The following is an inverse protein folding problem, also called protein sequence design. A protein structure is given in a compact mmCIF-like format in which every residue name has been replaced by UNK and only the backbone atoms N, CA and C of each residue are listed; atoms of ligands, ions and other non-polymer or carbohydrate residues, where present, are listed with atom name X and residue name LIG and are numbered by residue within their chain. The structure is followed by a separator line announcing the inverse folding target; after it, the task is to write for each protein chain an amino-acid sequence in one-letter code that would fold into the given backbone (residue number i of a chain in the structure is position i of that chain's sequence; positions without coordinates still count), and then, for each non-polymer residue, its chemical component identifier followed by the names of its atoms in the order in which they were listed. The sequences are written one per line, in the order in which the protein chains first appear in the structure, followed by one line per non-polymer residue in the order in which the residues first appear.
data_IF_660389293622
#
_entry.id   IF_660389293622
#
_cell.length_a   1.000
_cell.length_b   1.000
_cell.length_c   1.000
_cell.angle_alpha   90.00
_cell.angle_beta   90.00
_cell.angle_gamma   90.00
#
_symmetry.space_group_name_H-M   'P 1'
#
loop_
_entity.id
_entity.type
_entity.pdbx_description
1 polymer ?
#
# COMPACT_ATOMS: atom_id res chain seq x y z
N UNK A 1 -6.19 44.26 0.42
CA UNK A 1 -5.86 43.31 1.15
C UNK A 1 -6.73 42.15 0.01
N UNK A 2 -5.36 41.34 0.10
CA UNK A 2 -5.46 39.74 -1.33
C UNK A 2 -5.94 39.29 -0.99
N UNK A 3 -7.39 39.03 -1.16
CA UNK A 3 -8.18 37.37 -1.05
C UNK A 3 -7.34 36.05 -1.13
N UNK A 4 -6.71 36.23 -1.49
CA UNK A 4 -6.03 35.01 -2.11
C UNK A 4 -4.57 34.24 -2.16
N UNK A 5 -4.42 34.72 -0.81
CA UNK A 5 -2.97 33.91 -0.45
C UNK A 5 -3.36 32.65 -0.68
N UNK A 6 -2.67 31.78 -1.52
CA UNK A 6 -2.83 30.36 -1.41
C UNK A 6 -2.38 30.27 0.19
N UNK A 7 -3.09 28.91 0.76
CA UNK A 7 -2.74 28.11 1.57
C UNK A 7 -1.58 27.13 1.68
N UNK A 8 0.04 27.83 1.23
CA UNK A 8 1.03 26.98 0.98
C UNK A 8 0.91 25.87 2.61
N UNK A 9 1.36 24.56 1.99
CA UNK A 9 1.71 23.31 2.22
C UNK A 9 2.61 23.11 3.07
N UNK A 10 2.80 23.23 4.66
CA UNK A 10 3.97 22.54 5.44
C UNK A 10 4.45 21.63 5.50
N UNK A 11 3.99 20.54 5.18
CA UNK A 11 4.63 19.01 5.24
C UNK A 11 4.47 18.83 3.64
N UNK A 12 5.95 18.63 3.20
CA UNK A 12 6.42 18.44 2.17
C UNK A 12 7.48 17.35 1.83
N UNK A 13 7.71 16.64 0.87
CA UNK A 13 8.53 15.79 0.66
C UNK A 13 9.79 15.94 0.82
N UNK A 14 10.36 17.30 1.22
CA UNK A 14 11.30 17.84 1.38
C UNK A 14 12.03 18.06 2.82
N UNK A 15 10.80 18.04 3.60
CA UNK A 15 11.20 18.42 4.90
C UNK A 15 10.29 17.42 5.57
N UNK A 16 9.08 16.73 4.99
CA UNK A 16 8.68 15.11 6.25
C UNK A 16 9.58 14.09 5.75
N UNK A 17 9.91 13.24 6.96
CA UNK A 17 10.56 11.53 6.79
C UNK A 17 9.49 10.73 7.00
N UNK A 18 9.25 9.54 5.72
CA UNK A 18 8.56 8.85 6.11
C UNK A 18 9.27 8.01 6.39
N UNK A 19 8.60 6.83 7.59
CA UNK A 19 8.50 5.51 7.46
C UNK A 19 7.72 4.34 7.08
N UNK A 20 8.50 3.32 6.23
CA UNK A 20 7.53 2.92 5.56
C UNK A 20 7.87 1.56 5.53
N UNK A 21 6.56 0.37 4.88
CA UNK A 21 6.39 -0.57 4.70
C UNK A 21 5.85 -1.04 3.73
N UNK A 22 6.51 -1.46 2.41
CA UNK A 22 5.37 -0.91 0.55
C UNK A 22 5.57 -2.30 0.41
N UNK A 23 5.33 -3.10 0.33
CA UNK A 23 5.26 -4.64 -0.44
C UNK A 23 4.04 -4.51 -2.21
N UNK A 24 4.27 -4.86 -2.89
CA UNK A 24 3.40 -5.43 -3.96
C UNK A 24 3.21 -6.99 -4.30
N UNK A 25 2.11 -7.19 -4.83
CA UNK A 25 2.50 -8.42 -5.86
C UNK A 25 1.77 -7.95 -7.00
N UNK A 26 2.56 -7.96 -8.02
CA UNK A 26 2.24 -7.33 -9.53
C UNK A 26 2.58 -8.63 -10.39
N UNK A 27 1.33 -8.81 -11.29
CA UNK A 27 0.99 -9.88 -12.33
C UNK A 27 0.96 -8.97 -13.78
N UNK A 28 2.20 -9.58 -14.43
CA UNK A 28 2.42 -9.49 -15.78
C UNK A 28 1.44 -10.67 -16.77
N UNK A 29 1.19 -10.10 -18.20
CA UNK A 29 0.90 -11.76 -18.94
C UNK A 29 1.45 -11.30 -20.27
N UNK A 30 1.82 -12.29 -20.79
CA UNK A 30 2.70 -12.40 -22.19
C UNK A 30 1.96 -12.99 -23.43
N UNK A 31 1.83 -12.23 -24.05
CA UNK A 31 1.13 -13.08 -25.26
C UNK A 31 1.53 -14.08 -26.21
N UNK A 32 2.94 -14.02 -25.65
CA UNK A 32 3.45 -15.58 -25.83
C UNK A 32 4.49 -16.20 -24.97
N UNK A 33 5.03 -17.57 -24.70
CA UNK A 33 6.14 -17.73 -23.65
C UNK A 33 6.90 -17.30 -23.53
N UNK A 34 7.59 -16.57 -22.09
CA UNK A 34 8.31 -15.78 -21.91
C UNK A 34 9.66 -16.85 -21.36
N UNK A 35 10.79 -15.89 -22.10
CA UNK A 35 12.28 -16.77 -21.69
C UNK A 35 12.48 -17.13 -20.64
N UNK A 36 13.46 -17.97 -20.05
CA UNK A 36 13.76 -18.71 -19.06
C UNK A 36 14.20 -17.13 -18.50
N UNK A 37 13.31 -17.23 -16.37
CA UNK A 37 14.07 -16.19 -15.56
C UNK A 37 15.73 -15.84 -15.77
N UNK A 38 16.31 -16.97 -15.25
CA UNK A 38 17.43 -17.07 -15.17
C UNK A 38 18.38 -16.12 -15.87
N UNK A 39 17.28 -16.06 -17.59
CA UNK A 39 18.20 -14.83 -18.65
C UNK A 39 17.95 -13.77 -18.84
N UNK A 40 17.12 -12.99 -17.73
CA UNK A 40 16.88 -11.49 -17.58
C UNK A 40 16.16 -11.52 -16.11
N UNK A 41 16.64 -11.90 -14.80
CA UNK A 41 16.12 -11.95 -13.73
C UNK A 41 16.87 -10.37 -13.41
N UNK A 42 18.80 -10.94 -13.15
CA UNK A 42 19.53 -10.16 -12.92
C UNK A 42 19.40 -9.04 -13.26
N UNK A 43 19.17 -8.35 -14.46
CA UNK A 43 19.62 -7.50 -15.11
C UNK A 43 18.27 -6.51 -15.04
N UNK A 44 16.78 -6.96 -14.70
CA UNK A 44 15.62 -6.35 -14.25
C UNK A 44 15.80 -5.94 -12.90
N UNK A 45 16.37 -6.70 -11.97
CA UNK A 45 16.50 -6.06 -10.29
C UNK A 45 17.68 -5.23 -10.70
N UNK A 46 18.68 -4.88 -11.53
CA UNK A 46 19.61 -3.80 -11.36
C UNK A 46 18.93 -2.23 -12.21
N UNK A 47 18.05 -3.03 -13.03
CA UNK A 47 17.39 -1.91 -14.21
C UNK A 47 16.32 -1.05 -13.36
N UNK A 48 15.77 -2.11 -12.71
CA UNK A 48 14.54 -1.74 -11.26
C UNK A 48 15.03 -0.77 -10.38
N UNK A 49 16.01 -1.30 -9.47
CA UNK A 49 16.66 -0.90 -8.69
C UNK A 49 16.61 1.10 -8.50
N UNK A 50 17.04 1.41 -9.61
CA UNK A 50 17.11 2.84 -10.09
C UNK A 50 15.91 3.60 -9.88
N UNK A 51 14.64 2.94 -10.31
CA UNK A 51 13.44 3.33 -9.87
C UNK A 51 12.75 3.30 -8.79
N UNK A 52 13.34 3.18 -7.61
CA UNK A 52 13.45 2.49 -6.21
C UNK A 52 12.06 1.85 -6.27
N UNK A 53 12.11 0.83 -7.09
CA UNK A 53 11.89 -0.59 -7.20
C UNK A 53 12.82 -1.72 -6.64
N UNK A 54 12.26 -2.46 -5.75
CA UNK A 54 13.21 -3.76 -5.78
C UNK A 54 12.17 -4.84 -5.89
N UNK A 55 12.97 -6.08 -6.84
CA UNK A 55 12.27 -7.21 -6.41
C UNK A 55 12.56 -8.28 -5.79
N UNK A 56 11.57 -8.60 -4.81
CA UNK A 56 12.12 -9.67 -3.67
C UNK A 56 11.56 -11.15 -4.41
N UNK A 57 11.25 -11.05 -5.33
CA UNK A 57 11.03 -12.82 -5.93
C UNK A 57 10.09 -12.22 -6.97
N UNK A 58 10.21 -13.62 -7.87
CA UNK A 58 9.46 -13.70 -9.52
C UNK A 58 9.19 -15.36 -9.20
N UNK A 59 8.08 -15.59 -9.59
CA UNK A 59 7.44 -16.56 -10.11
C UNK A 59 6.73 -16.78 -11.16
N UNK A 60 6.80 -18.23 -11.96
CA UNK A 60 6.55 -18.34 -13.09
C UNK A 60 5.23 -19.24 -12.93
N UNK A 61 4.11 -18.24 -13.25
CA UNK A 61 2.78 -19.16 -12.94
C UNK A 61 1.94 -19.83 -14.12
N UNK A 62 2.28 -19.81 -15.18
CA UNK A 62 1.98 -20.45 -16.43
C UNK A 62 3.14 -20.05 -17.65
N UNK A 63 3.18 -20.67 -18.47
CA UNK A 63 4.47 -20.30 -19.47
C UNK A 63 4.69 -18.54 -19.80
N UNK A 64 3.41 -17.94 -19.92
CA UNK A 64 3.13 -16.67 -20.14
C UNK A 64 2.68 -15.64 -19.08
N UNK A 65 2.46 -16.06 -17.89
CA UNK A 65 2.74 -15.34 -16.40
C UNK A 65 3.48 -15.16 -15.71
N UNK A 66 3.84 -13.93 -15.60
CA UNK A 66 4.93 -13.87 -14.12
C UNK A 66 4.18 -13.11 -13.14
N UNK A 67 4.31 -13.54 -11.70
CA UNK A 67 4.20 -13.10 -10.86
C UNK A 67 5.67 -12.94 -10.32
N UNK A 68 5.35 -11.36 -9.74
CA UNK A 68 6.00 -10.57 -8.92
C UNK A 68 5.65 -10.07 -7.21
N UNK A 69 6.88 -10.39 -6.48
CA UNK A 69 6.73 -10.21 -4.87
C UNK A 69 7.76 -8.52 -4.84
N UNK A 70 6.96 -7.61 -5.07
CA UNK A 70 8.02 -6.36 -5.07
C UNK A 70 7.66 -5.08 -3.70
N UNK A 71 9.23 -4.93 -3.41
CA UNK A 71 9.06 -3.36 -2.41
C UNK A 71 9.47 -2.26 -2.95
N UNK A 72 9.20 -1.23 -2.73
CA UNK A 72 9.07 -0.02 -3.16
C UNK A 72 9.71 1.43 -1.75
N UNK A 73 10.07 1.99 -2.48
CA UNK A 73 10.12 3.41 -1.88
C UNK A 73 8.96 4.03 -1.89
N UNK A 74 8.37 4.92 -0.93
CA UNK A 74 6.76 5.85 -1.00
C UNK A 74 6.92 6.74 -2.01
N UNK A 75 8.00 7.29 -2.61
CA UNK A 75 7.15 8.12 -4.15
C UNK A 75 6.66 7.30 -5.91
N UNK A 76 6.94 5.78 -5.43
CA UNK A 76 6.33 4.68 -6.10
C UNK A 76 4.81 4.74 -6.15
N UNK A 77 4.19 5.09 -7.45
CA UNK A 77 2.75 4.73 -7.57
C UNK A 77 2.58 3.55 -7.91
N UNK A 78 1.93 2.63 -7.40
CA UNK A 78 1.50 1.18 -8.37
C UNK A 78 1.43 1.11 -9.98
N UNK A 79 0.90 2.47 -10.62
CA UNK A 79 1.20 2.35 -12.20
C UNK A 79 2.80 2.84 -12.26
N UNK A 80 3.78 3.32 -11.77
CA UNK A 80 4.99 3.57 -11.62
C UNK A 80 5.57 2.15 -11.64
N UNK A 81 5.28 1.10 -10.89
CA UNK A 81 6.06 0.02 -10.59
C UNK A 81 5.55 -0.86 -11.50
N UNK A 82 4.41 -0.93 -11.98
CA UNK A 82 4.13 -1.46 -13.54
C UNK A 82 5.19 -1.26 -14.30
N UNK A 83 5.38 0.27 -14.33
CA UNK A 83 5.92 0.62 -15.63
C UNK A 83 7.50 0.63 -15.69
N UNK A 84 7.96 0.04 -14.26
CA UNK A 84 9.61 -0.08 -14.62
C UNK A 84 9.38 -1.61 -14.51
N UNK A 85 8.82 -2.14 -13.86
CA UNK A 85 8.99 -3.58 -14.06
C UNK A 85 8.91 -4.23 -15.28
N UNK A 86 7.54 -3.95 -15.73
CA UNK A 86 7.03 -4.52 -17.33
C UNK A 86 8.10 -3.59 -17.69
N UNK A 87 8.09 -2.84 -18.33
CA UNK A 87 8.69 -1.57 -19.18
C UNK A 87 10.45 -2.01 -19.30
N UNK A 88 10.62 -2.29 -18.11
CA UNK A 88 12.17 -2.69 -18.20
C UNK A 88 12.33 -4.12 -18.74
N UNK A 89 11.83 -5.17 -18.03
CA UNK A 89 11.51 -6.43 -18.51
C UNK A 89 11.24 -6.21 -20.14
N UNK A 90 10.28 -5.89 -20.76
CA UNK A 90 10.08 -5.47 -21.90
C UNK A 90 11.51 -5.61 -23.00
N UNK A 91 11.83 -4.35 -22.19
CA UNK A 91 13.06 -3.86 -23.24
C UNK A 91 14.41 -4.51 -23.10
N UNK A 92 14.65 -5.65 -21.99
CA UNK A 92 15.76 -6.68 -22.02
C UNK A 92 15.50 -7.76 -22.92
N UNK A 93 13.66 -7.98 -23.17
CA UNK A 93 13.41 -9.08 -23.86
C UNK A 93 13.20 -8.93 -25.70
N UNK A 94 13.20 -7.85 -25.68
CA UNK A 94 12.17 -7.37 -27.15
C UNK A 94 13.51 -7.47 -28.13
N UNK A 95 14.90 -8.06 -28.62
CA UNK A 95 15.08 -8.57 -29.57
C UNK A 95 14.67 -9.97 -29.63
N UNK A 96 14.45 -10.82 -28.69
CA UNK A 96 13.74 -11.73 -28.85
C UNK A 96 12.11 -11.80 -29.38
N UNK A 97 11.80 -11.05 -28.34
CA UNK A 97 10.42 -11.23 -28.28
C UNK A 97 9.63 -9.43 -28.22
N UNK A 98 9.33 -9.09 -29.80
CA UNK A 98 9.14 -7.57 -29.75
C UNK A 98 7.79 -7.69 -29.43
N UNK A 99 7.28 -6.93 -28.44
CA UNK A 99 6.05 -6.65 -28.07
C UNK A 99 5.10 -7.95 -26.92
N UNK A 100 6.29 -8.27 -26.20
CA UNK A 100 5.93 -9.85 -25.53
C UNK A 100 4.49 -9.90 -24.80
N UNK A 101 4.58 -8.45 -23.76
CA UNK A 101 3.46 -8.37 -23.17
C UNK A 101 2.26 -7.92 -23.21
N UNK A 102 0.94 -8.30 -22.98
CA UNK A 102 -0.67 -7.79 -22.85
C UNK A 102 -0.73 -6.69 -22.18
N UNK A 103 -1.64 -5.87 -22.81
CA UNK A 103 -1.79 -4.49 -22.26
C UNK A 103 -2.31 -4.89 -20.46
N UNK A 104 -2.91 -5.29 -19.94
CA UNK A 104 -3.58 -5.45 -18.84
C UNK A 104 -2.50 -5.86 -18.27
N UNK A 105 -2.70 -5.71 -16.39
CA UNK A 105 -2.03 -6.22 -15.55
C UNK A 105 -2.95 -6.42 -14.39
N UNK A 106 -2.10 -6.86 -13.68
CA UNK A 106 -2.93 -7.02 -11.73
C UNK A 106 -2.13 -6.82 -11.54
N UNK A 107 -1.76 -5.43 -10.23
CA UNK A 107 -0.81 -5.12 -8.90
C UNK A 107 -1.90 -4.68 -7.58
N UNK A 108 -1.35 -5.70 -6.78
CA UNK A 108 -2.06 -5.06 -5.43
C UNK A 108 -1.14 -5.28 -4.04
N UNK A 109 -1.01 -4.11 -2.93
CA UNK A 109 -0.77 -4.20 -2.49
C UNK A 109 -1.08 -5.26 -1.33
N UNK A 110 0.18 -5.57 -0.71
CA UNK A 110 0.85 -6.91 0.34
C UNK A 110 1.31 -5.92 1.84
N UNK A 111 0.89 -6.81 3.06
CA UNK A 111 1.11 -6.19 4.38
C UNK A 111 1.95 -7.90 4.88
N UNK A 112 2.16 -6.75 6.31
CA UNK A 112 2.47 -8.43 7.08
C UNK A 112 0.85 -8.56 7.56
N UNK A 113 0.54 -7.54 7.85
CA UNK A 113 -1.35 -7.81 8.45
C UNK A 113 -2.32 -7.62 7.07
N UNK A 114 -3.08 -8.22 7.30
CA UNK A 114 -4.07 -8.81 6.08
C UNK A 114 -5.03 -7.34 6.58
N UNK A 115 -6.16 -6.78 5.86
CA UNK A 115 -7.53 -5.80 5.90
C UNK A 115 -8.06 -6.15 7.33
N UNK A 116 -8.03 -7.72 7.65
CA UNK A 116 -8.97 -7.52 8.48
C UNK A 116 -8.69 -7.83 9.96
N UNK A 117 -7.30 -8.19 9.67
CA UNK A 117 -6.41 -7.79 10.82
C UNK A 117 -5.73 -6.62 11.36
N UNK A 118 -5.58 -5.99 10.49
CA UNK A 118 -5.49 -4.50 10.64
C UNK A 118 -6.65 -3.64 10.96
N UNK A 119 -7.94 -3.90 9.95
CA UNK A 119 -8.94 -3.39 10.69
C UNK A 119 -9.15 -3.53 11.94
N UNK A 120 -9.50 -4.51 12.42
CA UNK A 120 -9.55 -4.60 14.01
C UNK A 120 -8.09 -3.96 14.88
N UNK A 121 -7.19 -4.33 14.51
CA UNK A 121 -5.89 -3.45 15.58
C UNK A 121 -6.58 -2.11 15.40
N UNK A 122 -6.95 -1.28 14.28
CA UNK A 122 -6.96 0.13 14.39
C UNK A 122 -9.01 0.19 15.00
N UNK A 123 -9.58 -0.67 15.23
CA UNK A 123 -10.98 -0.18 15.82
C UNK A 123 -10.73 -0.29 17.10
N UNK A 124 -9.24 -0.79 17.67
CA UNK A 124 -9.20 -1.02 19.04
C UNK A 124 -8.05 0.18 19.77
N UNK A 125 -7.57 0.99 19.02
CA UNK A 125 -6.78 1.98 19.09
C UNK A 125 -7.60 2.56 20.26
N UNK A 126 -9.44 3.19 20.23
CA UNK A 126 -9.06 3.91 21.64
C UNK A 126 -9.09 3.19 22.51
N UNK A 127 -9.50 1.59 22.64
CA UNK A 127 -9.64 1.33 23.83
C UNK A 127 -8.11 0.86 24.47
N UNK A 128 -7.18 1.01 23.05
CA UNK A 128 -5.36 0.70 23.60
C UNK A 128 -5.04 1.87 24.62
N UNK A 129 -5.80 3.07 24.34
CA UNK A 129 -4.75 4.25 24.96
C UNK A 129 -6.06 4.66 25.67
N UNK A 130 -6.46 4.21 26.87
CA UNK A 130 -7.35 4.87 28.07
C UNK A 130 -7.23 6.20 28.61
N UNK A 131 -7.92 6.86 28.55
CA UNK A 131 -7.83 8.09 29.04
C UNK A 131 -8.66 7.35 30.72
N UNK A 132 -7.63 8.66 31.68
CA UNK A 132 -8.56 8.60 33.04
C UNK A 132 -9.96 9.20 33.11
N UNK A 133 -10.24 9.73 32.42
CA UNK A 133 -11.66 10.19 32.34
C UNK A 133 -13.18 9.42 31.46
N UNK A 134 -13.94 8.54 32.17
CA UNK A 134 -14.74 8.25 30.93
C UNK A 134 -15.42 8.96 29.99
N UNK A 135 -15.65 10.14 30.41
CA UNK A 135 -16.28 10.93 29.87
C UNK A 135 -15.62 11.30 28.30
N UNK A 136 -14.39 10.93 28.53
CA UNK A 136 -13.27 12.20 27.59
C UNK A 136 -13.36 10.51 26.68
N UNK A 137 -13.04 9.25 27.25
CA UNK A 137 -13.17 8.20 26.63
C UNK A 137 -14.25 7.85 25.48
N UNK A 138 -15.55 7.96 26.25
CA UNK A 138 -16.67 7.95 25.13
C UNK A 138 -16.78 8.50 23.83
N UNK A 139 -16.39 10.55 24.08
CA UNK A 139 -16.47 11.06 23.51
C UNK A 139 -14.83 10.39 22.11
N UNK A 140 -13.79 9.85 22.51
CA UNK A 140 -13.19 9.54 21.77
C UNK A 140 -13.76 8.51 20.79
N UNK A 141 -14.35 7.57 21.49
CA UNK A 141 -14.91 6.40 20.66
C UNK A 141 -16.12 6.91 20.01
N UNK A 142 -16.75 7.83 20.23
CA UNK A 142 -17.26 8.69 19.04
C UNK A 142 -16.90 9.02 17.92
N UNK A 143 -15.51 9.58 17.81
CA UNK A 143 -14.73 10.37 16.88
C UNK A 143 -14.31 9.32 15.80
N UNK A 144 -14.20 7.58 16.57
CA UNK A 144 -13.69 7.30 15.28
C UNK A 144 -14.76 6.78 14.02
N UNK A 145 -14.17 6.50 13.13
CA UNK A 145 -14.94 6.69 11.82
C UNK A 145 -14.69 5.30 11.32
N UNK A 146 -15.82 4.42 10.43
CA UNK A 146 -15.75 3.94 9.77
C UNK A 146 -16.66 3.71 8.86
N UNK A 147 -16.58 2.88 7.91
CA UNK A 147 -17.23 2.75 6.65
C UNK A 147 -17.27 1.26 6.29
N UNK A 148 -18.23 0.51 6.60
CA UNK A 148 -18.70 -0.81 6.64
C UNK A 148 -18.56 -1.27 4.91
N UNK A 149 -18.96 -0.30 4.05
CA UNK A 149 -19.57 0.03 2.55
C UNK A 149 -18.18 -0.76 1.81
N UNK A 150 -17.36 0.12 2.72
CA UNK A 150 -15.46 0.00 1.60
C UNK A 150 -14.95 -0.96 2.31
N UNK A 151 -14.45 -1.83 1.24
CA UNK A 151 -13.88 -3.11 1.05
C UNK A 151 -11.96 -3.07 0.51
N UNK A 152 -11.47 -2.46 1.60
CA UNK A 152 -9.82 -2.71 0.85
C UNK A 152 -9.13 -3.56 0.63
N UNK A 153 -10.12 -5.26 0.68
CA UNK A 153 -9.28 -6.27 0.80
C UNK A 153 -9.30 -6.77 -0.91
N UNK A 154 -10.95 -5.85 -1.85
CA UNK A 154 -10.71 -6.29 -3.22
C UNK A 154 -10.27 -5.45 -3.97
N UNK A 155 -9.56 -5.81 -4.90
CA UNK A 155 -9.09 -4.85 -6.21
C UNK A 155 -9.86 -4.09 -6.76
N UNK A 156 -9.93 -2.90 -7.11
CA UNK A 156 -10.70 -2.00 -8.15
C UNK A 156 -10.35 -2.37 -10.04
N UNK A 157 -10.99 -2.29 -10.58
CA UNK A 157 -11.05 -2.69 -11.70
C UNK A 157 -10.72 -1.02 -12.76
N UNK A 158 -9.53 -0.73 -13.60
CA UNK A 158 -9.45 0.01 -13.93
C UNK A 158 -9.11 0.08 -15.54
N UNK A 159 -9.01 0.86 -16.04
CA UNK A 159 -8.60 0.93 -17.78
C UNK A 159 -7.89 -0.26 -18.10
N UNK A 160 -6.81 -0.17 -17.33
CA UNK A 160 -5.79 -1.07 -17.86
C UNK A 160 -5.65 -2.27 -17.23
N UNK A 161 -6.52 -2.91 -16.24
CA UNK A 161 -6.27 -3.51 -15.20
C UNK A 161 -6.63 -3.69 -13.63
N UNK A 162 -6.50 -4.86 -12.89
CA UNK A 162 -7.02 -4.46 -11.10
C UNK A 162 -5.76 -4.33 -10.96
N UNK A 163 -6.16 -3.19 -9.83
CA UNK A 163 -5.25 -2.52 -8.68
C UNK A 163 -6.01 -2.84 -7.34
N UNK A 164 -5.15 -2.50 -6.37
CA UNK A 164 -5.15 -2.44 -5.07
C UNK A 164 -4.22 -1.47 -4.49
N UNK A 165 -4.66 -0.32 -3.98
CA UNK A 165 -3.44 0.55 -3.33
C UNK A 165 -4.28 1.07 -1.84
N UNK A 166 -4.33 -0.43 -1.14
CA UNK A 166 -4.60 -0.38 0.16
C UNK A 166 -3.59 0.12 1.18
N UNK A 167 -3.86 1.80 1.81
CA UNK A 167 -2.40 2.37 2.87
C UNK A 167 -3.24 2.88 4.22
N UNK A 168 -2.07 2.03 4.80
CA UNK A 168 -2.58 2.83 6.39
C UNK A 168 -1.51 3.86 6.20
N UNK A 169 -1.93 4.58 6.92
CA UNK A 169 -0.86 5.77 7.13
C UNK A 169 -1.55 6.48 9.06
N UNK A 170 0.11 6.75 9.29
CA UNK A 170 -0.03 6.93 10.77
C UNK A 170 0.59 8.08 11.23
N UNK A 171 0.40 9.27 11.49
CA UNK A 171 0.71 10.48 11.67
C UNK A 171 0.62 10.74 13.16
N UNK A 172 1.91 11.47 13.92
CA UNK A 172 2.16 11.42 15.16
C UNK A 172 2.01 13.05 15.61
N UNK A 173 1.24 13.41 16.41
CA UNK A 173 1.49 15.31 16.81
C UNK A 173 2.94 15.14 17.44
N UNK A 174 3.29 16.06 17.19
CA UNK A 174 4.77 16.90 17.37
C UNK A 174 4.44 16.89 19.56
N UNK A 175 5.90 16.71 19.78
CA UNK A 175 6.34 17.07 21.27
C UNK A 175 5.65 16.49 22.54
N UNK A 176 5.10 15.52 22.18
CA UNK A 176 4.10 14.91 22.78
C UNK A 176 2.74 15.39 23.06
N UNK A 177 2.28 16.82 22.02
CA UNK A 177 1.36 16.73 22.01
C UNK A 177 -0.05 16.04 22.22
N UNK A 178 -1.07 16.08 23.49
CA UNK A 178 -2.32 15.26 23.23
C UNK A 178 -3.52 16.01 22.95
N UNK A 179 -3.96 16.29 22.14
CA UNK A 179 -4.99 16.89 21.69
C UNK A 179 -6.60 16.23 22.08
N UNK A 180 -7.45 16.99 23.01
CA UNK A 180 -8.56 16.22 23.76
C UNK A 180 -9.80 17.49 23.54
N UNK A 181 -9.33 18.38 22.68
CA UNK A 181 -10.95 18.95 22.30
C UNK A 181 -11.66 18.45 21.07
N UNK A 182 -12.23 18.10 21.51
CA UNK A 182 -13.59 17.19 21.15
C UNK A 182 -13.64 17.98 19.27
N UNK A 183 -14.04 19.34 19.29
CA UNK A 183 -14.10 20.01 18.37
C UNK A 183 -13.17 20.06 17.63
N UNK A 184 -11.57 20.05 17.58
CA UNK A 184 -10.98 19.60 16.73
C UNK A 184 -10.99 18.59 16.53
N UNK A 185 -10.78 17.44 16.83
CA UNK A 185 -10.86 16.18 16.84
C UNK A 185 -11.93 15.67 15.55
N UNK A 186 -12.89 16.65 15.95
CA UNK A 186 -13.56 16.05 15.16
C UNK A 186 -13.82 17.08 13.54
N UNK A 187 -13.12 18.38 13.76
CA UNK A 187 -13.11 19.01 12.28
C UNK A 187 -12.04 18.12 11.94
N UNK A 188 -10.88 17.11 12.60
CA UNK A 188 -9.74 16.40 12.09
C UNK A 188 -10.10 15.38 11.15
N UNK A 189 -11.31 14.79 11.76
CA UNK A 189 -12.09 13.80 11.09
C UNK A 189 -12.81 13.98 10.09
N UNK A 190 -13.77 15.25 10.01
CA UNK A 190 -14.40 14.99 8.82
C UNK A 190 -13.86 16.21 7.66
N UNK A 191 -12.40 16.67 7.83
CA UNK A 191 -11.65 17.26 6.95
C UNK A 191 -11.06 15.88 6.09
N UNK A 192 -10.66 14.60 7.10
CA UNK A 192 -10.20 13.56 6.06
C UNK A 192 -10.80 12.97 5.41
N UNK A 193 -12.22 12.89 6.12
CA UNK A 193 -13.63 12.33 5.36
C UNK A 193 -13.75 13.05 3.81
N UNK A 194 -13.57 14.66 4.26
CA UNK A 194 -13.62 15.38 2.54
C UNK A 194 -12.68 15.31 1.67
N UNK A 195 -11.45 15.04 2.38
CA UNK A 195 -9.84 14.78 1.23
C UNK A 195 -10.16 13.81 0.68
N UNK A 196 -10.55 12.34 1.48
CA UNK A 196 -10.58 11.42 0.89
C UNK A 196 -11.71 11.20 -0.50
N UNK A 197 -12.93 11.98 -0.34
CA UNK A 197 -14.25 12.18 -1.20
C UNK A 197 -13.58 12.81 -2.18
N UNK A 198 -13.17 14.03 -1.84
CA UNK A 198 -13.14 14.39 -3.15
C UNK A 198 -11.50 14.44 -4.25
N UNK A 199 -10.98 13.09 -3.87
CA UNK A 199 -9.96 12.87 -4.07
C UNK A 199 -10.76 11.34 -4.95
N UNK A 200 -11.58 10.63 -4.76
CA UNK A 200 -12.29 9.61 -4.75
C UNK A 200 -11.32 8.45 -4.17
N UNK A 201 -10.43 9.06 -2.94
CA UNK A 201 -10.06 7.51 -1.87
C UNK A 201 -10.83 6.90 -1.44
N UNK A 202 -10.64 5.27 -1.13
CA UNK A 202 -11.76 4.48 -0.36
C UNK A 202 -11.38 4.92 0.91
N UNK A 203 -12.11 5.68 1.86
CA UNK A 203 -11.48 5.62 3.00
C UNK A 203 -12.62 4.38 3.96
N UNK A 204 -12.11 3.85 4.35
CA UNK A 204 -12.74 2.64 5.48
C UNK A 204 -12.56 3.16 6.69
N UNK A 205 -11.49 3.46 7.48
CA UNK A 205 -11.59 3.43 9.20
C UNK A 205 -10.22 4.91 9.43
N UNK A 206 -10.62 5.67 10.29
CA UNK A 206 -10.09 6.69 11.17
C UNK A 206 -9.74 6.13 12.69
N UNK A 207 -8.92 5.89 12.79
CA UNK A 207 -8.29 5.69 14.52
C UNK A 207 -7.83 6.85 14.74
N UNK A 208 -8.81 7.66 15.32
CA UNK A 208 -8.19 9.26 16.55
C UNK A 208 -7.87 8.55 17.46
N UNK A 209 -6.42 9.17 18.26
CA UNK A 209 -5.88 8.96 19.57
C UNK A 209 -5.44 10.05 19.61
N UNK A 210 -5.28 10.82 20.90
CA UNK A 210 -4.89 11.96 21.66
C UNK A 210 -2.99 12.47 21.01
N UNK A 211 -2.70 11.70 20.54
CA UNK A 211 -1.13 12.00 20.03
C UNK A 211 -0.59 11.63 18.58
N UNK A 212 -1.77 10.81 17.99
CA UNK A 212 -1.70 10.39 16.83
C UNK A 212 -2.92 9.60 16.04
N UNK A 213 -2.67 9.32 14.82
CA UNK A 213 -3.94 9.29 13.82
C UNK A 213 -3.14 7.96 13.07
N UNK A 214 -4.27 7.56 12.92
CA UNK A 214 -4.66 5.78 12.16
C UNK A 214 -5.95 6.20 10.76
N UNK A 215 -5.19 5.73 9.77
CA UNK A 215 -5.90 6.29 8.27
C UNK A 215 -5.92 4.79 7.51
N UNK A 216 -6.89 4.14 7.47
CA UNK A 216 -7.21 3.22 6.46
C UNK A 216 -8.09 3.78 5.29
N UNK A 217 -6.85 3.85 4.12
CA UNK A 217 -8.12 4.09 2.83
C UNK A 217 -7.36 3.28 1.32
N UNK A 218 -7.99 3.35 0.50
CA UNK A 218 -7.87 2.85 -0.87
C UNK A 218 -7.59 3.84 -1.68
N UNK A 219 -6.14 4.10 -2.04
CA UNK A 219 -5.73 5.36 -3.10
C UNK A 219 -5.67 5.17 -4.57
N UNK A 220 -5.30 5.86 -5.24
CA UNK A 220 -5.62 5.69 -6.67
C UNK A 220 -4.19 4.94 -7.22
N UNK A 221 -4.41 4.15 -8.63
CA UNK A 221 -3.24 3.31 -9.48
C UNK A 221 -2.19 4.62 -9.61
N UNK A 222 -2.91 5.78 -9.65
CA UNK A 222 -1.48 6.59 -10.23
C UNK A 222 -0.95 7.48 -9.02
N UNK A 223 -1.19 7.16 -7.80
CA UNK A 223 -1.53 7.79 -6.26
C UNK A 223 -0.07 7.49 -5.68
N UNK A 224 1.15 7.65 -5.36
CA UNK A 224 2.33 7.49 -4.63
C UNK A 224 1.86 7.52 -3.35
N UNK A 225 2.07 6.70 -2.00
CA UNK A 225 1.86 6.28 -0.74
C UNK A 225 2.30 8.00 0.07
N UNK A 226 3.54 7.97 -0.57
CA UNK A 226 4.05 9.51 0.37
C UNK A 226 2.74 10.83 -0.03
N UNK A 227 2.61 11.11 -1.12
CA UNK A 227 1.50 12.18 -1.58
C UNK A 227 0.36 11.86 -0.99
N UNK A 228 -0.32 10.43 -1.03
CA UNK A 228 -1.11 10.58 -0.07
C UNK A 228 -1.21 10.99 1.26
N UNK A 229 -0.21 10.68 2.19
CA UNK A 229 0.32 11.15 3.27
C UNK A 229 0.46 12.33 3.76
N UNK A 230 1.38 13.05 2.65
CA UNK A 230 1.46 14.46 3.04
C UNK A 230 0.05 15.27 2.80
N UNK A 231 -0.56 14.75 1.74
CA UNK A 231 -2.17 15.39 1.58
C UNK A 231 -2.59 15.56 2.64
N UNK A 232 -3.03 14.02 3.47
CA UNK A 232 -3.52 14.03 4.94
C UNK A 232 -3.11 14.84 5.65
N UNK A 233 -1.64 15.10 6.16
CA UNK A 233 -0.82 15.91 7.18
C UNK A 233 -1.30 17.61 6.70
N UNK A 234 -1.12 17.50 5.34
CA UNK A 234 -1.58 19.32 5.46
C UNK A 234 -2.84 19.96 5.55
N UNK A 235 -3.96 18.90 5.28
CA UNK A 235 -5.35 18.59 5.71
C UNK A 235 -5.70 18.41 7.07
N UNK A 236 -5.43 17.79 8.07
CA UNK A 236 -4.78 18.36 9.48
C UNK A 236 -4.26 19.34 9.74
N UNK A 237 -3.52 20.15 9.73
CA UNK A 237 -2.92 21.18 9.37
C UNK A 237 -3.75 22.05 9.27
N UNK A 238 -4.28 22.29 8.41
CA UNK A 238 -5.38 23.24 8.49
C UNK A 238 -6.72 23.45 9.47
N UNK A 239 -6.33 22.39 9.79
CA UNK A 239 -7.90 22.44 11.12
C UNK A 239 -7.05 23.63 12.00
N UNK A 240 -5.92 23.63 11.74
CA UNK A 240 -5.62 23.75 12.96
C UNK A 240 -4.51 25.62 12.28
N UNK A 241 -5.12 26.17 11.70
CA UNK A 241 -4.87 27.38 10.87
C UNK A 241 -2.97 26.83 10.00
N UNK A 242 -2.90 26.05 9.57
CA UNK A 242 -1.53 25.52 9.19
C UNK A 242 -0.16 25.50 10.45
N UNK A 243 -0.49 25.36 11.97
CA UNK A 243 0.68 25.36 12.69
C UNK A 243 0.78 23.99 12.29
N UNK A 244 2.03 23.47 12.80
CA UNK A 244 2.91 22.28 12.57
C UNK A 244 2.63 21.48 13.96
N UNK A 245 1.26 21.15 14.11
CA UNK A 245 0.63 20.21 14.66
C UNK A 245 1.31 18.65 14.66
N UNK A 246 1.81 17.84 13.62
CA UNK A 246 2.21 16.78 13.74
C UNK A 246 3.60 16.98 13.32
N UNK A 247 4.27 15.89 14.03
CA UNK A 247 5.70 15.60 13.47
C UNK A 247 6.32 15.64 11.99
N UNK A 248 7.25 16.29 11.74
CA UNK A 248 7.47 16.08 10.18
C UNK A 248 7.67 14.68 10.03
N UNK A 249 6.79 13.87 10.14
CA UNK A 249 7.42 12.43 9.92
C UNK A 249 6.09 11.60 9.94
N UNK A 250 6.07 10.78 8.55
CA UNK A 250 4.90 9.96 9.04
C UNK A 250 4.68 7.85 8.72
N UNK A 251 4.34 7.46 8.76
CA UNK A 251 4.37 5.86 8.71
C UNK A 251 3.64 5.63 7.76
N UNK A 252 4.11 5.05 6.62
CA UNK A 252 2.93 4.65 5.45
C UNK A 252 3.44 2.84 5.51
N UNK A 253 2.24 2.38 5.50
CA UNK A 253 1.86 0.82 5.07
C UNK A 253 1.65 0.45 3.82
N UNK A 254 1.72 -0.81 3.27
CA UNK A 254 0.49 -1.32 2.32
C UNK A 254 -0.15 -2.64 3.11
N UNK A 255 -1.29 -3.14 2.64
CA UNK A 255 -2.36 -3.98 3.21
C UNK A 255 -3.21 -4.12 2.28
N UNK A 256 -3.63 -5.83 2.62
CA UNK A 256 -4.69 -5.82 1.75
C UNK A 256 -5.05 -7.59 1.84
N UNK A 257 -6.21 -8.07 1.07
CA UNK A 257 -6.87 -9.07 1.14
C UNK A 257 -6.19 -10.49 1.90
N UNK A 258 -4.71 -10.77 1.62
CA UNK A 258 -4.35 -11.69 2.27
C UNK A 258 -2.44 -11.24 2.38
N UNK A 259 -2.33 -11.39 3.55
CA UNK A 259 -0.85 -10.89 4.18
C UNK A 259 0.51 -11.75 3.32
N UNK A 260 1.73 -11.70 3.65
CA UNK A 260 3.37 -11.50 2.99
C UNK A 260 3.38 -13.06 3.33
N UNK A 261 2.52 -14.13 4.50
CA UNK A 261 3.13 -15.30 4.83
C UNK A 261 1.96 -16.02 3.89
N UNK A 262 0.88 -15.76 3.02
CA UNK A 262 0.14 -15.97 2.33
C UNK A 262 0.82 -16.30 0.83
N UNK A 263 1.72 -15.00 0.70
CA UNK A 263 2.17 -15.11 -0.69
C UNK A 263 3.35 -16.21 -0.49
N UNK A 264 4.32 -16.00 0.51
CA UNK A 264 5.42 -17.33 1.01
C UNK A 264 5.11 -18.79 0.63
N UNK A 265 4.07 -18.90 1.30
CA UNK A 265 3.68 -20.11 1.58
C UNK A 265 2.91 -20.62 0.01
N UNK A 266 2.72 -19.81 -1.01
CA UNK A 266 1.86 -20.35 -2.11
C UNK A 266 3.69 -20.29 -3.12
N UNK A 267 4.72 -19.33 -2.73
CA UNK A 267 5.56 -19.67 -3.32
C UNK A 267 6.31 -21.45 -2.69
N UNK A 268 6.32 -21.69 -1.98
CA UNK A 268 6.76 -23.01 -1.46
C UNK A 268 5.97 -24.60 -1.75
N UNK A 269 4.65 -24.33 -2.24
CA UNK A 269 3.53 -25.04 -2.37
C UNK A 269 3.69 -25.30 -3.68
N UNK A 270 4.22 -24.32 -4.67
CA UNK A 270 4.51 -24.65 -6.24
C UNK A 270 6.12 -25.16 -6.70
N UNK A 271 6.65 -24.96 -5.46
CA UNK A 271 8.50 -25.51 -5.52
C UNK A 271 8.38 -26.68 -5.09
N UNK A 272 7.34 -27.20 -4.28
CA UNK A 272 6.88 -28.66 -4.04
C UNK A 272 6.65 -30.01 -4.75
N UNK A 273 5.95 -29.39 -6.11
CA UNK A 273 4.78 -30.15 -6.63
C UNK A 273 5.73 -30.51 -7.74
N UNK A 274 6.75 -29.75 -7.98
CA UNK A 274 8.10 -30.13 -9.24
C UNK A 274 9.13 -31.11 -8.71
N UNK A 275 8.79 -31.58 -7.64
CA UNK A 275 10.03 -32.96 -7.11
C UNK A 275 9.32 -34.03 -6.59
N UNK A 276 7.94 -34.54 -7.31
CA UNK A 276 7.97 -35.95 -7.24
C UNK A 276 8.96 -36.89 -8.07
N UNK A 277 9.83 -37.63 -7.44
CA UNK A 277 10.66 -38.28 -8.16
C UNK A 277 10.07 -39.76 -8.45
N UNK A 278 10.40 -40.58 -9.59
CA UNK A 278 9.85 -41.49 -10.05
C UNK A 278 9.53 -42.46 -9.01
N UNK A 279 8.24 -43.04 -9.43
CA UNK A 279 7.86 -44.68 -8.61
C UNK A 279 8.90 -45.72 -9.07
N UNK A 280 9.16 -46.59 -7.37
CA UNK A 280 9.97 -47.54 -8.30
C UNK A 280 9.68 -48.86 -8.73
N UNK A 281 9.79 -49.13 -9.79
CA UNK A 281 9.49 -50.32 -10.79
C UNK A 281 9.07 -51.30 -9.93
N UNK A 282 8.18 -51.91 -10.14
CA UNK A 282 7.27 -53.20 -9.04
C UNK A 282 8.59 -54.49 -9.72
N UNK A 283 8.99 -55.11 -8.62
CA UNK A 283 10.00 -56.68 -8.69
C UNK A 283 8.81 -57.37 -9.47
N UNK A 284 10.13 -57.85 -10.19
CA UNK A 284 10.07 -59.72 -11.20
C UNK A 284 9.97 -60.10 -9.80
N UNK A 285 8.82 -61.22 -10.03
CA UNK A 285 8.61 -62.74 -9.22
C UNK A 285 8.91 -63.76 -9.92
N UNK A 286 10.44 -64.52 -9.53
CA UNK A 286 10.51 -65.66 -10.28
C UNK A 286 9.09 -66.70 -9.16
#
# INVERSE_FOLDING_TARGET
MDWHAKVEPIYTAANTTTAYQLNWSLSIFGKVDLPDQAVWLGELQVATEVDGVRLLSVNVRSENTLQFLVSTRPVSSPSEIVRSVKGRLQYLIRDSIPNAFRRNYHIQSTGEANSSVLGQYVAGQAEKHPLADDGVQARFQALQFHDEAVDLSKPTIGTYGQFLNSLQIVVENTENWHEVREHHLQRVRDVIVRACEKKQWRLSRIGLVSDHIHVLLGAGVTEAPQSVALSLMNNVAFVYDMKRILKFSCYVGTFGGYDRGAVRKHEQRVAGSAGASPEPRPKEEE
#
